data_IF_103205905689
#
_entry.id   IF_103205905689
#
_cell.length_a   1.000
_cell.length_b   1.000
_cell.length_c   1.000
_cell.angle_alpha   90.00
_cell.angle_beta   90.00
_cell.angle_gamma   90.00
#
_symmetry.space_group_name_H-M   'P 1'
#
loop_
_entity.id
_entity.type
_entity.pdbx_description
1 polymer ?
#
# COMPACT_ATOMS: atom_id res chain seq x y z
N UNK A 1 -8.58 26.07 -9.30
CA UNK A 1 -8.20 24.91 -8.37
C UNK A 1 -6.83 24.27 -8.52
N UNK A 2 -6.09 24.28 -7.46
CA UNK A 2 -5.19 23.76 -7.22
C UNK A 2 -4.82 22.41 -7.58
N UNK A 3 -4.12 22.31 -8.79
CA UNK A 3 -3.83 20.67 -9.23
C UNK A 3 -2.74 20.02 -7.59
N UNK A 4 -3.39 19.26 -6.34
CA UNK A 4 -2.74 19.20 -5.87
C UNK A 4 -1.96 17.88 -6.11
N UNK A 5 -0.59 17.96 -6.80
CA UNK A 5 0.70 17.10 -6.96
C UNK A 5 0.52 16.00 -5.69
N UNK A 6 -0.31 14.94 -6.02
CA UNK A 6 -0.05 13.83 -5.19
C UNK A 6 0.65 13.05 -5.56
N UNK A 7 2.41 13.12 -4.61
CA UNK A 7 3.12 12.07 -4.42
C UNK A 7 2.79 10.73 -4.85
N UNK A 8 3.07 9.95 -5.98
CA UNK A 8 2.89 8.84 -5.74
C UNK A 8 3.48 7.94 -5.27
N UNK A 9 4.84 7.62 -4.56
CA UNK A 9 5.57 7.34 -3.34
C UNK A 9 4.48 7.88 -2.24
N UNK A 10 4.39 8.92 -1.90
CA UNK A 10 3.43 8.96 -0.21
C UNK A 10 2.30 8.01 -0.80
N UNK A 11 1.50 8.12 -1.28
CA UNK A 11 0.55 7.49 -1.93
C UNK A 11 0.59 5.81 -1.42
N UNK A 12 1.34 5.41 -2.27
CA UNK A 12 1.68 4.09 -1.89
C UNK A 12 2.19 3.70 -0.64
N UNK A 13 2.94 4.58 -0.20
CA UNK A 13 3.28 4.29 1.57
C UNK A 13 2.54 4.28 2.20
N UNK A 14 1.22 5.03 2.09
CA UNK A 14 0.08 5.69 2.65
C UNK A 14 -0.85 4.38 3.06
N UNK A 15 -0.99 3.85 1.82
CA UNK A 15 -2.18 2.57 1.17
C UNK A 15 -1.05 1.14 2.30
N UNK A 16 0.25 1.41 1.81
CA UNK A 16 0.92 -0.14 2.16
C UNK A 16 0.64 -0.05 3.95
N UNK A 17 1.10 0.92 4.64
CA UNK A 17 0.43 1.67 6.05
C UNK A 17 -1.14 0.79 6.40
N UNK A 18 -1.73 1.51 5.99
CA UNK A 18 -3.51 1.71 6.18
C UNK A 18 -3.38 -0.46 5.72
N UNK A 19 -3.22 -1.03 5.19
CA UNK A 19 -3.14 -2.66 5.12
C UNK A 19 -2.49 -3.25 5.62
N UNK A 20 -1.49 -2.80 6.48
CA UNK A 20 -0.91 -3.29 7.32
C UNK A 20 -1.69 -3.27 8.63
N UNK A 21 -2.02 -1.98 9.31
CA UNK A 21 -2.81 -2.32 9.95
C UNK A 21 -4.13 -2.96 10.12
N UNK A 22 -4.99 -2.85 9.19
CA UNK A 22 -5.53 -3.67 8.62
C UNK A 22 -5.61 -4.88 8.81
N UNK A 23 -4.86 -5.56 8.62
CA UNK A 23 -4.09 -6.75 8.27
C UNK A 23 -4.23 -7.59 9.49
N UNK A 24 -3.68 -6.52 10.74
CA UNK A 24 -3.74 -6.85 11.88
C UNK A 24 -5.31 -7.14 12.71
N UNK A 25 -6.37 -6.68 12.46
CA UNK A 25 -7.57 -6.75 12.92
C UNK A 25 -8.30 -7.45 12.48
N UNK A 26 -7.94 -8.32 11.11
CA UNK A 26 -8.72 -9.20 10.78
C UNK A 26 -8.64 -10.48 11.07
N UNK A 27 -9.34 -11.47 11.32
CA UNK A 27 -9.41 -12.86 12.13
C UNK A 27 -9.30 -14.22 10.54
N UNK A 28 -10.38 -13.73 9.52
CA UNK A 28 -10.27 -13.96 8.27
C UNK A 28 -8.74 -14.66 7.56
N UNK A 29 -8.63 -15.59 7.33
CA UNK A 29 -7.20 -16.09 6.89
C UNK A 29 -7.42 -15.55 4.98
N UNK A 30 -7.99 -15.56 4.81
CA UNK A 30 -8.38 -15.39 3.23
C UNK A 30 -8.34 -13.90 2.73
N UNK A 31 -8.97 -13.13 4.14
CA UNK A 31 -8.71 -11.41 3.95
C UNK A 31 -7.45 -11.19 4.54
N UNK A 32 -6.80 -11.86 5.06
CA UNK A 32 -5.43 -11.56 5.43
C UNK A 32 -4.31 -11.81 4.66
N UNK A 33 -4.69 -12.56 3.59
CA UNK A 33 -4.20 -13.28 2.51
C UNK A 33 -3.87 -11.88 1.34
N UNK A 34 -5.25 -11.98 1.55
CA UNK A 34 -5.56 -10.87 0.43
C UNK A 34 -4.93 -9.37 0.55
N UNK A 35 -4.67 -8.89 1.89
CA UNK A 35 -3.73 -7.61 2.41
C UNK A 35 -2.52 -7.80 2.44
N UNK A 36 -1.76 -9.17 2.61
CA UNK A 36 -0.58 -9.49 2.18
C UNK A 36 -0.38 -9.24 0.96
N UNK A 37 -0.83 -9.48 0.23
CA UNK A 37 -0.58 -9.61 -1.29
C UNK A 37 -0.86 -8.25 -2.07
N UNK A 38 -1.84 -7.29 -1.49
CA UNK A 38 -1.67 -6.00 -1.77
C UNK A 38 -0.41 -5.40 -1.42
N UNK A 39 -0.13 -5.41 -0.48
CA UNK A 39 1.42 -4.90 0.57
C UNK A 39 2.51 -5.26 -0.44
N UNK A 40 2.63 -6.36 -0.92
CA UNK A 40 3.59 -7.18 -2.00
C UNK A 40 3.54 -6.03 -3.38
N UNK A 41 2.43 -6.01 -3.92
CA UNK A 41 2.46 -5.41 -4.85
C UNK A 41 2.27 -3.58 -4.73
N UNK A 42 2.25 -3.19 -3.81
CA UNK A 42 2.81 -2.13 -3.17
C UNK A 42 4.46 -1.56 -3.01
N UNK A 43 4.94 -2.51 -2.43
CA UNK A 43 6.32 -2.52 -1.84
C UNK A 43 7.09 -2.51 -3.62
N UNK A 44 6.55 -3.00 -4.31
CA UNK A 44 7.21 -3.51 -5.67
C UNK A 44 6.75 -1.76 -6.69
N UNK A 45 5.43 -1.28 -6.60
CA UNK A 45 5.55 0.17 -6.82
C UNK A 45 6.30 1.03 -6.43
N UNK A 46 6.88 1.04 -5.09
CA UNK A 46 7.45 1.92 -4.07
C UNK A 46 8.65 1.30 -4.93
N UNK A 47 9.07 0.74 -4.66
CA UNK A 47 10.36 0.31 -5.20
C UNK A 47 10.77 0.97 -6.51
N UNK A 48 9.92 0.38 -7.71
CA UNK A 48 10.12 1.06 -9.13
C UNK A 48 9.81 2.56 -8.83
N UNK A 49 9.12 2.92 -8.40
CA UNK A 49 9.43 4.80 -8.15
C UNK A 49 10.30 5.22 -7.30
N UNK A 50 11.31 4.72 -6.78
CA UNK A 50 12.62 4.80 -6.00
C UNK A 50 13.41 4.71 -7.17
N UNK A 51 13.62 3.88 -8.07
CA UNK A 51 14.50 3.20 -9.50
C UNK A 51 14.67 4.36 -10.41
N UNK A 52 13.17 5.55 -11.03
CA UNK A 52 13.10 5.99 -11.24
C UNK A 52 13.31 7.75 -11.45
#
# INVERSE_FOLDING_TARGET
>A
MKKHNVNPFETAYEQYRLLSERSQSVDDIAEKNLYFRRRINLLGVMQFLLSE
#
